data_IF_648980943057
#
_entry.id   IF_648980943057
#
_cell.length_a   1.000
_cell.length_b   1.000
_cell.length_c   1.000
_cell.angle_alpha   90.00
_cell.angle_beta   90.00
_cell.angle_gamma   90.00
#
_symmetry.space_group_name_H-M   'P 1'
#
loop_
_entity.id
_entity.type
_entity.pdbx_description
1 polymer ?
#
# COMPACT_ATOMS: atom_id res chain seq x y z
N UNK A 1 -35.48 -16.13 -68.90
CA UNK A 1 -35.44 -15.28 -67.93
C UNK A 1 -34.74 -15.18 -66.56
N UNK A 2 -33.79 -16.38 -67.15
CA UNK A 2 -33.10 -16.68 -65.37
C UNK A 2 -31.69 -17.85 -66.02
N UNK A 3 -31.12 -16.62 -66.85
CA UNK A 3 -29.70 -17.40 -67.18
C UNK A 3 -28.31 -16.43 -67.42
N UNK A 4 -28.41 -14.86 -66.29
CA UNK A 4 -27.39 -14.10 -66.63
C UNK A 4 -27.06 -13.36 -65.17
N UNK A 5 -27.53 -14.29 -64.08
CA UNK A 5 -26.75 -14.04 -62.35
C UNK A 5 -25.63 -14.81 -61.95
N UNK A 6 -25.35 -16.25 -62.95
CA UNK A 6 -24.07 -16.89 -62.30
C UNK A 6 -22.83 -17.08 -63.39
N UNK A 7 -22.45 -15.67 -63.53
CA UNK A 7 -21.17 -15.28 -63.87
C UNK A 7 -20.24 -14.77 -63.41
N UNK A 8 -20.73 -13.82 -62.62
CA UNK A 8 -19.95 -12.83 -61.49
C UNK A 8 -19.20 -13.47 -60.23
N UNK A 9 -20.12 -14.83 -60.04
CA UNK A 9 -19.21 -15.65 -58.46
C UNK A 9 -17.81 -15.98 -58.77
N UNK A 10 -17.32 -16.83 -59.99
CA UNK A 10 -16.16 -17.57 -61.09
C UNK A 10 -15.20 -16.45 -60.52
N UNK A 11 -15.25 -15.00 -60.50
CA UNK A 11 -14.41 -14.02 -60.87
C UNK A 11 -13.24 -13.44 -59.09
N UNK A 12 -13.90 -13.96 -58.53
CA UNK A 12 -13.29 -13.59 -57.40
C UNK A 12 -12.33 -14.83 -56.70
N UNK A 13 -12.71 -16.14 -56.98
CA UNK A 13 -12.45 -17.49 -56.43
C UNK A 13 -10.36 -17.92 -56.86
N UNK A 14 -10.49 -16.64 -57.93
CA UNK A 14 -9.24 -17.08 -58.36
C UNK A 14 -7.76 -16.73 -58.09
N UNK A 15 -8.21 -15.64 -57.01
CA UNK A 15 -6.89 -14.54 -56.45
C UNK A 15 -6.26 -15.59 -54.64
N UNK A 16 -6.86 -16.51 -54.21
CA UNK A 16 -6.51 -16.50 -52.99
C UNK A 16 -6.22 -18.31 -52.86
N UNK A 17 -4.87 -18.54 -53.37
CA UNK A 17 -4.68 -20.07 -53.41
C UNK A 17 -4.83 -20.50 -51.62
N UNK A 18 -5.14 -21.90 -52.13
CA UNK A 18 -5.01 -23.34 -50.93
C UNK A 18 -5.23 -23.19 -49.51
N UNK A 19 -6.54 -23.42 -48.91
CA UNK A 19 -6.35 -25.22 -48.64
C UNK A 19 -7.41 -25.53 -47.88
N UNK A 20 -8.19 -26.19 -48.68
CA UNK A 20 -9.31 -27.08 -48.50
C UNK A 20 -8.98 -28.42 -47.55
N UNK A 21 -9.58 -28.43 -46.65
CA UNK A 21 -9.54 -29.90 -45.89
C UNK A 21 -10.45 -30.11 -44.65
N UNK A 22 -11.29 -30.84 -45.96
CA UNK A 22 -13.11 -31.36 -45.54
C UNK A 22 -12.61 -32.16 -44.09
N UNK A 23 -13.96 -31.65 -43.12
CA UNK A 23 -14.36 -33.32 -42.70
C UNK A 23 -15.98 -32.36 -42.22
N UNK A 24 -16.75 -32.99 -42.75
CA UNK A 24 -18.27 -32.92 -42.73
C UNK A 24 -18.43 -33.63 -41.53
N UNK A 25 -19.34 -33.41 -40.28
CA UNK A 25 -20.29 -34.45 -39.71
C UNK A 25 -21.69 -33.75 -39.22
N UNK A 26 -22.71 -34.01 -39.73
CA UNK A 26 -24.18 -34.05 -39.91
C UNK A 26 -24.05 -34.24 -37.95
N UNK A 27 -25.21 -33.40 -37.36
CA UNK A 27 -26.26 -34.15 -36.54
C UNK A 27 -26.35 -33.99 -35.24
N UNK A 28 -26.97 -33.99 -34.42
CA UNK A 28 -28.24 -32.99 -34.01
C UNK A 28 -28.66 -31.97 -33.34
N UNK A 29 -29.54 -31.02 -33.58
CA UNK A 29 -29.56 -30.40 -32.47
C UNK A 29 -30.75 -31.13 -31.42
N UNK A 30 -30.01 -31.01 -30.09
CA UNK A 30 -31.50 -31.59 -28.87
C UNK A 30 -30.80 -30.58 -27.65
N UNK A 31 -32.06 -29.88 -26.89
CA UNK A 31 -31.64 -28.95 -25.92
C UNK A 31 -30.70 -29.69 -24.46
N UNK A 32 -30.04 -28.77 -23.89
CA UNK A 32 -30.15 -28.87 -22.36
C UNK A 32 -28.95 -28.05 -21.85
N UNK A 33 -29.53 -26.78 -20.90
CA UNK A 33 -28.67 -26.64 -19.93
C UNK A 33 -26.90 -25.57 -19.65
N UNK A 34 -26.88 -24.44 -19.41
CA UNK A 34 -26.10 -23.95 -18.26
C UNK A 34 -24.93 -23.95 -18.44
N UNK A 35 -23.96 -22.78 -18.86
CA UNK A 35 -22.78 -22.41 -18.94
C UNK A 35 -21.76 -21.46 -19.49
N UNK A 36 -22.27 -20.17 -19.82
CA UNK A 36 -21.69 -19.60 -20.48
C UNK A 36 -22.35 -17.90 -19.99
N UNK A 37 -22.29 -17.91 -18.35
CA UNK A 37 -21.98 -16.54 -17.80
C UNK A 37 -20.85 -16.77 -16.93
N UNK A 38 -20.15 -16.31 -17.01
CA UNK A 38 -18.25 -16.63 -16.33
C UNK A 38 -17.27 -16.42 -17.12
N UNK A 39 -17.04 -14.53 -17.77
CA UNK A 39 -16.45 -14.52 -17.76
C UNK A 39 -16.36 -12.86 -18.51
N UNK A 40 -17.26 -12.05 -17.95
CA UNK A 40 -17.41 -10.73 -18.03
C UNK A 40 -17.77 -9.75 -16.75
N UNK A 41 -17.01 -10.10 -15.31
CA UNK A 41 -17.18 -9.34 -14.46
C UNK A 41 -15.84 -8.98 -14.69
N UNK A 42 -15.36 -7.39 -15.27
CA UNK A 42 -14.80 -6.20 -15.71
C UNK A 42 -15.12 -5.74 -14.04
N UNK A 43 -13.67 -6.14 -13.09
CA UNK A 43 -13.95 -4.89 -11.94
C UNK A 43 -13.64 -3.50 -12.20
N UNK A 44 -14.72 -2.55 -11.66
CA UNK A 44 -14.57 -1.35 -12.34
C UNK A 44 -13.37 -0.71 -11.72
N UNK A 45 -12.57 -0.01 -13.03
CA UNK A 45 -11.02 0.32 -12.28
C UNK A 45 -11.20 1.46 -11.45
N UNK A 46 -12.45 2.11 -11.37
CA UNK A 46 -12.73 3.46 -10.70
C UNK A 46 -13.91 3.29 -9.50
N UNK A 47 -13.37 2.38 -8.62
CA UNK A 47 -13.29 2.63 -7.07
C UNK A 47 -12.52 4.00 -6.15
N UNK A 48 -13.66 4.76 -5.87
CA UNK A 48 -13.24 5.93 -4.78
C UNK A 48 -12.56 5.37 -3.75
N UNK A 49 -11.20 6.00 -3.58
CA UNK A 49 -10.31 5.52 -2.45
C UNK A 49 -10.05 7.02 -2.36
N UNK A 50 -10.72 7.63 -1.38
CA UNK A 50 -9.85 8.62 -0.46
C UNK A 50 -9.06 8.02 0.29
N UNK A 51 -7.74 8.99 -0.23
CA UNK A 51 -7.01 9.27 0.53
C UNK A 51 -7.21 9.83 1.94
N UNK A 52 -7.47 9.51 3.23
CA UNK A 52 -8.08 10.14 4.40
C UNK A 52 -8.05 11.62 4.30
N UNK A 53 -9.18 12.22 4.55
CA UNK A 53 -9.23 13.50 4.90
C UNK A 53 -9.25 14.68 4.29
N UNK A 54 -8.26 14.43 3.22
CA UNK A 54 -8.31 15.73 2.42
C UNK A 54 -9.76 15.55 1.17
N UNK A 55 -10.72 16.05 1.67
CA UNK A 55 -12.01 16.29 0.92
C UNK A 55 -11.92 15.77 -0.38
N UNK A 56 -12.59 15.63 -1.48
CA UNK A 56 -12.56 15.89 -2.75
C UNK A 56 -13.62 16.72 -2.65
N UNK A 57 -13.45 17.93 -2.18
CA UNK A 57 -13.77 19.48 -2.69
C UNK A 57 -13.27 19.12 -3.88
N UNK A 58 -14.29 19.62 -5.10
CA UNK A 58 -14.00 19.51 -6.32
C UNK A 58 -13.14 21.30 -6.24
N UNK A 59 -11.74 20.55 -5.72
CA UNK A 59 -10.30 21.43 -6.47
C UNK A 59 -10.44 21.36 -7.85
N UNK A 60 -11.09 22.28 -9.07
CA UNK A 60 -11.63 22.71 -10.03
C UNK A 60 -10.31 21.88 -10.48
N UNK A 61 -10.61 20.85 -11.10
CA UNK A 61 -9.07 20.16 -11.97
C UNK A 61 -8.92 20.76 -12.93
N UNK A 62 -8.36 21.99 -13.16
CA UNK A 62 -7.94 22.73 -14.12
C UNK A 62 -7.69 21.38 -15.13
N UNK A 63 -8.29 21.01 -16.14
CA UNK A 63 -8.22 19.56 -16.79
C UNK A 63 -6.66 20.34 -17.86
N UNK A 64 -5.63 19.08 -17.26
CA UNK A 64 -4.32 19.64 -17.09
C UNK A 64 -3.99 19.50 -18.89
N UNK A 65 -3.75 20.66 -19.96
CA UNK A 65 -3.74 20.52 -20.88
C UNK A 65 -2.39 19.78 -21.84
N UNK A 66 -2.38 19.54 -23.06
CA UNK A 66 -0.86 19.12 -23.46
C UNK A 66 0.10 20.29 -23.41
N UNK A 67 -0.23 21.14 -23.28
CA UNK A 67 0.72 22.55 -22.83
C UNK A 67 0.78 22.95 -21.36
N UNK A 68 1.74 23.45 -20.29
CA UNK A 68 1.20 24.16 -18.93
C UNK A 68 0.67 25.19 -19.17
N UNK A 69 0.87 26.06 -20.19
CA UNK A 69 0.33 27.52 -20.35
C UNK A 69 -1.07 27.62 -21.02
N UNK A 70 -1.59 26.32 -21.30
CA UNK A 70 -3.04 26.60 -21.77
C UNK A 70 -2.89 26.45 -23.18
N UNK A 71 -2.01 26.20 -23.88
CA UNK A 71 -2.01 26.71 -25.25
C UNK A 71 -2.03 25.14 -26.38
N UNK A 72 -2.34 25.09 -27.30
CA UNK A 72 -2.35 24.19 -28.56
C UNK A 72 -0.69 23.24 -28.52
N UNK A 73 -0.62 22.09 -28.29
CA UNK A 73 0.74 21.39 -28.88
C UNK A 73 0.78 20.97 -30.04
N UNK A 74 1.49 21.15 -30.92
CA UNK A 74 1.48 20.91 -32.19
C UNK A 74 3.25 19.53 -32.50
N UNK A 75 2.56 18.73 -32.96
CA UNK A 75 3.15 17.20 -32.93
C UNK A 75 3.39 16.81 -34.48
N UNK A 76 4.41 16.67 -34.81
CA UNK A 76 4.86 15.83 -36.26
C UNK A 76 4.57 13.85 -35.99
N UNK A 77 3.65 13.82 -36.70
CA UNK A 77 2.98 12.02 -37.10
C UNK A 77 3.73 11.23 -38.32
N UNK A 78 3.40 10.30 -37.76
CA UNK A 78 3.99 9.52 -39.10
C UNK A 78 2.94 8.55 -39.77
N UNK A 79 1.80 9.08 -40.54
CA UNK A 79 0.99 7.96 -40.99
C UNK A 79 1.25 7.23 -42.20
N UNK A 80 0.18 6.02 -41.34
CA UNK A 80 0.54 4.43 -42.15
C UNK A 80 -0.63 3.77 -42.66
N UNK A 81 -0.90 3.31 -43.28
CA UNK A 81 -1.84 2.46 -44.00
C UNK A 81 -1.77 0.92 -43.11
N UNK A 82 -0.77 0.46 -43.56
CA UNK A 82 -0.61 -0.61 -42.75
C UNK A 82 0.11 -0.55 -41.67
N UNK A 83 0.13 -1.86 -40.77
CA UNK A 83 1.12 -2.10 -40.29
C UNK A 83 2.12 -2.74 -39.54
N UNK A 84 2.48 -3.35 -40.80
CA UNK A 84 3.73 -3.74 -41.26
C UNK A 84 4.72 -3.04 -42.13
N UNK A 85 4.28 -1.39 -42.73
CA UNK A 85 4.96 -0.67 -43.18
C UNK A 85 6.11 0.16 -42.16
N UNK A 86 7.14 0.24 -42.74
CA UNK A 86 8.21 0.74 -41.86
C UNK A 86 8.53 1.91 -42.33
N UNK A 87 7.65 2.50 -42.98
CA UNK A 87 7.43 4.10 -42.82
C UNK A 87 5.85 4.34 -43.74
N UNK A 88 5.79 5.39 -43.40
CA UNK A 88 4.46 6.22 -43.69
C UNK A 88 4.95 7.84 -43.88
N UNK A 89 3.24 8.67 -44.63
CA UNK A 89 3.96 10.04 -44.69
C UNK A 89 3.67 10.84 -43.25
N UNK A 90 4.59 12.02 -43.17
CA UNK A 90 4.77 12.59 -42.50
C UNK A 90 3.79 13.94 -42.39
N UNK A 91 3.14 14.64 -41.35
CA UNK A 91 1.92 15.28 -41.42
C UNK A 91 1.85 15.86 -39.77
N UNK A 92 1.64 17.49 -39.75
CA UNK A 92 1.40 18.08 -38.41
C UNK A 92 -0.29 17.32 -37.72
N UNK A 93 -0.14 17.40 -36.53
CA UNK A 93 -1.04 17.71 -35.87
C UNK A 93 -1.19 18.80 -34.73
N UNK A 94 -2.30 18.93 -34.58
CA UNK A 94 -2.35 19.46 -33.38
C UNK A 94 -3.18 19.45 -32.09
N UNK A 95 -2.35 19.08 -31.24
CA UNK A 95 -3.98 18.78 -29.77
C UNK A 95 -4.26 20.32 -28.95
N UNK A 96 -5.28 20.13 -28.96
CA UNK A 96 -5.78 21.66 -28.24
C UNK A 96 -5.66 21.32 -26.96
N UNK A 97 -5.84 22.38 -26.04
CA UNK A 97 -5.66 22.61 -24.71
C UNK A 97 -6.80 21.73 -23.95
N UNK A 98 -8.12 21.36 -24.52
CA UNK A 98 -9.47 20.54 -24.42
C UNK A 98 -9.28 18.66 -24.50
N UNK A 99 -7.81 19.33 -25.40
CA UNK A 99 -7.27 17.54 -25.77
C UNK A 99 -8.36 16.91 -27.02
N UNK A 100 -8.84 17.83 -27.50
CA UNK A 100 -9.58 17.43 -29.05
C UNK A 100 -8.32 17.99 -29.70
N UNK A 101 -8.28 17.52 -31.36
CA UNK A 101 -7.28 17.09 -32.03
C UNK A 101 -7.52 17.46 -33.59
N UNK A 102 -6.79 18.18 -34.23
CA UNK A 102 -7.06 18.77 -35.35
C UNK A 102 -5.85 17.49 -35.99
N UNK A 103 -6.31 17.36 -37.40
CA UNK A 103 -5.20 16.52 -38.32
C UNK A 103 -5.99 17.06 -39.89
N UNK A 104 -4.99 16.95 -40.66
CA UNK A 104 -5.77 16.81 -42.14
C UNK A 104 -6.07 16.01 -42.38
N UNK A 105 -6.54 14.65 -42.27
CA UNK A 105 -7.29 13.72 -41.74
C UNK A 105 -8.61 13.42 -42.03
N UNK A 106 -9.29 13.16 -42.90
CA UNK A 106 -11.05 12.78 -42.31
C UNK A 106 -11.63 11.43 -41.10
N UNK A 107 -11.53 11.98 -40.01
CA UNK A 107 -11.23 10.71 -38.88
C UNK A 107 -13.00 9.91 -39.21
N UNK A 108 -13.33 10.14 -39.42
CA UNK A 108 -14.62 9.41 -39.88
C UNK A 108 -14.87 8.95 -41.20
N UNK A 109 -13.81 8.89 -41.63
CA UNK A 109 -13.54 8.01 -43.49
C UNK A 109 -12.62 7.06 -42.58
N UNK A 110 -11.77 7.56 -42.01
CA UNK A 110 -10.89 6.70 -41.09
C UNK A 110 -11.26 5.80 -40.32
N UNK A 111 -12.68 5.85 -39.51
CA UNK A 111 -13.07 4.60 -38.81
C UNK A 111 -14.18 4.11 -39.41
N UNK A 112 -14.21 4.33 -40.49
CA UNK A 112 -15.37 3.63 -41.59
C UNK A 112 -14.28 2.59 -42.15
N UNK A 113 -13.50 2.86 -42.91
CA UNK A 113 -12.09 2.47 -43.20
C UNK A 113 -12.03 1.12 -42.33
N UNK A 114 -11.23 1.67 -40.92
CA UNK A 114 -11.03 0.96 -39.70
C UNK A 114 -11.67 -0.07 -39.94
N UNK A 115 -13.27 -0.28 -39.99
CA UNK A 115 -14.51 -0.97 -39.17
C UNK A 115 -14.39 -2.24 -40.55
N UNK A 116 -13.58 -1.88 -41.22
CA UNK A 116 -13.72 -2.87 -42.91
C UNK A 116 -12.10 -3.34 -42.86
N UNK A 117 -11.41 -3.51 -41.86
CA UNK A 117 -10.46 -3.58 -41.46
C UNK A 117 -9.05 -3.25 -42.31
N UNK A 118 -8.59 -1.91 -42.64
CA UNK A 118 -8.33 -1.27 -42.81
C UNK A 118 -7.51 -0.84 -41.63
N UNK A 119 -6.06 -0.21 -41.95
CA UNK A 119 -5.37 0.27 -40.81
C UNK A 119 -4.79 1.51 -41.07
N UNK A 120 -5.17 2.45 -39.79
CA UNK A 120 -4.95 4.23 -40.15
C UNK A 120 -4.39 4.59 -38.46
N UNK A 121 -3.24 4.47 -38.32
CA UNK A 121 -2.30 5.38 -37.43
C UNK A 121 -2.20 6.24 -36.36
N UNK A 122 -3.27 7.32 -37.49
CA UNK A 122 -4.34 8.80 -36.87
C UNK A 122 -4.80 8.50 -36.00
N UNK A 123 -5.86 7.20 -36.62
CA UNK A 123 -6.95 7.13 -35.69
C UNK A 123 -6.79 6.36 -34.34
N UNK A 124 -5.34 5.52 -34.43
CA UNK A 124 -5.26 4.95 -33.32
C UNK A 124 -4.17 5.87 -32.38
N UNK A 125 -3.80 6.85 -32.89
CA UNK A 125 -3.39 8.31 -32.32
C UNK A 125 -4.28 8.84 -31.86
N UNK A 126 -5.70 9.70 -32.10
CA UNK A 126 -6.83 10.34 -31.43
C UNK A 126 -7.39 9.11 -30.78
N UNK A 127 -7.80 8.25 -30.97
CA UNK A 127 -8.68 7.56 -30.28
C UNK A 127 -8.07 6.75 -28.90
N UNK A 128 -6.87 7.13 -29.02
CA UNK A 128 -6.21 5.61 -27.64
C UNK A 128 -5.29 6.59 -27.30
N UNK A 129 -4.08 7.15 -28.48
CA UNK A 129 -2.96 7.04 -27.17
C UNK A 129 -3.00 8.62 -27.09
N UNK A 130 -3.76 9.86 -27.23
CA UNK A 130 -4.35 11.08 -27.10
C UNK A 130 -4.67 10.86 -25.63
N UNK A 131 -6.01 10.16 -25.31
CA UNK A 131 -6.47 9.61 -24.31
C UNK A 131 -5.63 9.18 -23.18
N UNK A 132 -4.70 8.60 -23.99
CA UNK A 132 -3.81 7.40 -22.43
C UNK A 132 -2.96 8.46 -22.05
N UNK A 133 -2.18 9.51 -22.89
CA UNK A 133 -1.39 10.21 -22.32
C UNK A 133 -1.92 11.37 -21.62
N UNK A 134 -3.46 11.73 -21.82
CA UNK A 134 -4.17 12.31 -21.14
C UNK A 134 -4.43 12.26 -19.52
N UNK A 135 -5.02 10.63 -19.49
CA UNK A 135 -5.48 10.00 -18.29
C UNK A 135 -4.03 9.92 -17.36
N UNK A 136 -2.29 10.01 -17.61
CA UNK A 136 -1.24 9.39 -17.65
C UNK A 136 -0.63 10.94 -17.14
N UNK A 137 -1.14 12.46 -17.49
CA UNK A 137 -0.24 13.10 -16.99
C UNK A 137 -0.38 13.56 -16.04
N UNK A 138 -1.47 13.83 -14.80
CA UNK A 138 -1.25 13.75 -13.56
C UNK A 138 -0.60 13.05 -12.98
N UNK A 139 -0.56 11.94 -12.97
CA UNK A 139 0.84 10.66 -12.80
C UNK A 139 2.24 11.10 -12.99
N UNK A 140 2.71 11.59 -14.38
CA UNK A 140 3.84 11.98 -14.83
C UNK A 140 4.22 13.24 -13.97
N UNK A 141 3.15 14.01 -13.91
CA UNK A 141 3.70 15.63 -13.50
C UNK A 141 3.76 15.23 -11.79
N UNK A 142 3.02 14.68 -11.22
CA UNK A 142 3.33 13.92 -9.70
C UNK A 142 2.39 14.47 -8.60
N UNK A 143 1.15 14.94 -9.80
CA UNK A 143 -0.23 15.32 -9.28
C UNK A 143 -1.12 14.44 -8.09
N UNK A 144 -0.82 13.30 -8.86
CA UNK A 144 -1.82 12.21 -8.50
C UNK A 144 -0.46 11.29 -8.24
N UNK A 145 -0.57 10.52 -6.97
CA UNK A 145 0.13 9.48 -6.71
C UNK A 145 -0.05 8.23 -7.02
N UNK A 146 1.23 7.24 -7.48
CA UNK A 146 1.00 6.18 -7.72
C UNK A 146 0.13 5.39 -6.67
N UNK A 147 -0.53 4.30 -7.24
CA UNK A 147 -1.14 3.00 -6.38
C UNK A 147 -0.37 1.98 -6.15
N UNK A 148 0.34 2.11 -5.30
CA UNK A 148 1.15 1.23 -4.62
C UNK A 148 0.97 0.90 -3.32
N UNK A 149 0.99 -0.51 -3.22
CA UNK A 149 0.82 -0.74 -1.67
C UNK A 149 2.23 -1.81 -1.75
N UNK A 150 2.42 -1.77 -0.52
CA UNK A 150 3.34 -2.10 0.84
C UNK A 150 3.23 -3.23 1.78
N UNK A 151 3.93 -4.37 1.43
CA UNK A 151 3.81 -6.01 2.50
C UNK A 151 4.07 -5.16 4.43
N UNK A 152 3.28 -6.09 5.37
CA UNK A 152 3.48 -5.55 6.50
C UNK A 152 4.23 -6.63 7.14
N UNK A 153 5.44 -7.24 6.36
CA UNK A 153 6.25 -8.45 6.68
C UNK A 153 6.98 -7.79 7.18
N UNK A 154 8.12 -8.98 7.57
CA UNK A 154 9.95 -8.91 7.64
C UNK A 154 10.29 -7.94 6.60
N UNK A 155 10.22 -8.56 5.27
CA UNK A 155 10.93 -8.39 4.29
C UNK A 155 9.81 -6.97 3.18
N UNK A 156 9.94 -6.18 3.56
CA UNK A 156 9.05 -4.83 3.04
C UNK A 156 9.52 -5.12 1.01
N UNK A 157 8.06 -5.33 0.62
CA UNK A 157 7.77 -5.49 -0.70
C UNK A 157 6.82 -4.34 -1.58
N UNK A 158 6.84 -3.96 -2.17
CA UNK A 158 6.11 -3.11 -2.87
C UNK A 158 5.74 -3.68 -4.10
N UNK A 159 4.01 -3.40 -4.01
CA UNK A 159 3.74 -3.77 -5.19
C UNK A 159 2.28 -2.76 -6.00
N UNK A 160 2.18 -2.87 -7.48
CA UNK A 160 1.77 -2.00 -8.01
C UNK A 160 -0.12 -3.08 -8.80
N UNK A 161 -0.50 -1.96 -9.58
CA UNK A 161 -1.43 -2.95 -9.58
C UNK A 161 -0.98 -3.60 -10.84
N UNK A 162 -1.64 -4.65 -11.25
CA UNK A 162 -1.09 -5.34 -12.49
C UNK A 162 -1.75 -5.04 -13.66
N UNK A 163 -0.95 -5.18 -14.64
CA UNK A 163 -0.98 -4.79 -15.68
C UNK A 163 -0.71 -6.41 -16.47
N UNK A 164 -1.48 -6.68 -17.23
CA UNK A 164 -1.58 -7.64 -18.13
C UNK A 164 -0.18 -7.87 -19.25
N UNK A 165 0.32 -8.47 -19.32
CA UNK A 165 2.03 -8.25 -20.03
C UNK A 165 2.98 -7.50 -19.93
N UNK A 166 2.60 -6.83 -18.30
CA UNK A 166 3.78 -5.86 -17.87
C UNK A 166 4.72 -6.75 -16.66
N UNK A 167 5.69 -6.27 -16.97
CA UNK A 167 6.51 -6.73 -15.71
C UNK A 167 5.80 -6.40 -14.15
N UNK A 168 4.93 -5.38 -13.77
CA UNK A 168 3.97 -5.28 -13.07
C UNK A 168 3.15 -6.81 -12.60
N UNK A 169 2.84 -7.40 -13.51
CA UNK A 169 1.87 -8.74 -13.12
C UNK A 169 1.84 -9.57 -12.32
N UNK A 170 3.73 -9.74 -11.96
CA UNK A 170 3.68 -10.71 -11.16
C UNK A 170 4.86 -10.44 -10.90
N UNK A 171 5.49 -9.11 -10.57
CA UNK A 171 6.65 -8.86 -10.05
C UNK A 171 6.50 -7.95 -8.98
N UNK A 172 7.22 -7.69 -7.86
CA UNK A 172 7.05 -7.07 -6.98
C UNK A 172 8.41 -6.16 -6.87
N UNK A 173 8.80 -5.22 -6.33
CA UNK A 173 9.73 -3.91 -6.45
C UNK A 173 10.63 -3.93 -4.76
N UNK A 174 11.72 -3.74 -4.96
CA UNK A 174 11.98 -3.47 -3.70
C UNK A 174 12.28 -2.24 -3.28
N UNK A 175 11.65 -1.15 -3.86
CA UNK A 175 11.18 0.01 -3.07
C UNK A 175 9.97 0.74 -3.94
N UNK A 176 9.37 1.95 -3.37
CA UNK A 176 8.43 2.66 -3.81
C UNK A 176 9.10 3.46 -5.10
N UNK A 177 10.12 3.32 -4.79
CA UNK A 177 11.08 4.30 -6.08
C UNK A 177 10.92 3.77 -7.55
N UNK A 178 11.54 2.43 -7.69
CA UNK A 178 11.03 1.38 -8.32
C UNK A 178 9.75 0.65 -9.04
N UNK A 179 8.83 0.87 -7.82
CA UNK A 179 7.51 0.69 -8.50
C UNK A 179 6.86 2.32 -9.22
N UNK A 180 6.93 3.25 -8.73
CA UNK A 180 6.01 4.72 -8.76
C UNK A 180 7.18 4.47 -10.58
N UNK A 181 8.74 4.80 -10.34
CA UNK A 181 9.19 4.78 -11.80
C UNK A 181 8.72 3.52 -12.50
N UNK A 182 8.16 2.77 -12.48
CA UNK A 182 7.74 1.90 -13.29
C UNK A 182 6.81 1.95 -13.95
N UNK A 183 5.75 2.22 -13.33
CA UNK A 183 4.16 2.91 -13.25
C UNK A 183 4.12 3.79 -14.17
N UNK A 184 4.70 5.22 -14.30
CA UNK A 184 5.14 6.09 -15.29
C UNK A 184 5.88 5.93 -16.73
N UNK A 185 6.53 4.13 -16.54
CA UNK A 185 7.53 4.37 -17.56
C UNK A 185 6.73 3.86 -19.39
N UNK A 186 7.25 4.25 -20.31
CA UNK A 186 6.29 4.28 -21.54
C UNK A 186 6.26 2.80 -21.62
N UNK A 187 6.92 1.85 -21.41
CA UNK A 187 6.66 0.80 -21.57
C UNK A 187 5.29 0.18 -20.49
N UNK A 188 5.51 0.43 -19.42
CA UNK A 188 3.89 0.31 -18.79
C UNK A 188 2.89 0.91 -19.31
N UNK A 189 3.21 1.94 -19.65
CA UNK A 189 1.40 2.83 -20.02
C UNK A 189 1.11 2.19 -21.89
N UNK A 190 2.22 1.62 -22.56
CA UNK A 190 1.80 0.70 -23.98
C UNK A 190 1.27 -0.44 -23.33
N UNK A 191 0.99 -1.24 -22.13
CA UNK A 191 0.13 -2.76 -21.60
C UNK A 191 -0.66 -2.34 -21.11
N UNK A 192 -0.71 -0.92 -20.13
CA UNK A 192 -1.78 -0.81 -19.66
C UNK A 192 -3.05 0.23 -20.34
N UNK A 193 -2.99 0.79 -21.74
CA UNK A 193 -3.86 1.47 -22.26
C UNK A 193 -4.00 0.72 -23.92
N UNK A 194 -2.70 -0.59 -23.84
CA UNK A 194 -2.83 -1.25 -25.14
C UNK A 194 -2.85 -0.83 -26.41
N UNK A 195 -1.53 0.19 -26.39
CA UNK A 195 -1.51 1.16 -27.69
C UNK A 195 -0.19 1.12 -28.27
N UNK A 196 0.60 1.65 -29.49
CA UNK A 196 1.46 1.16 -30.25
C UNK A 196 2.77 2.28 -28.96
N UNK A 197 4.01 1.25 -29.09
CA UNK A 197 4.51 2.70 -28.30
C UNK A 197 5.58 3.27 -29.02
N UNK A 198 5.71 3.07 -30.24
CA UNK A 198 5.89 4.43 -31.33
C UNK A 198 5.30 5.50 -31.18
N UNK A 199 4.29 5.52 -30.98
CA UNK A 199 3.09 6.95 -31.35
C UNK A 199 3.21 7.40 -29.58
N UNK A 200 3.03 6.41 -28.90
CA UNK A 200 3.02 7.02 -27.34
C UNK A 200 4.42 7.53 -27.31
N UNK A 201 5.56 7.28 -27.07
CA UNK A 201 6.60 7.54 -26.95
C UNK A 201 6.77 8.98 -27.86
N UNK A 202 6.47 9.41 -28.84
CA UNK A 202 6.34 10.43 -29.27
C UNK A 202 5.28 11.88 -28.75
N UNK A 203 4.50 11.40 -28.31
CA UNK A 203 3.35 11.91 -27.85
C UNK A 203 3.81 12.49 -26.27
N UNK A 204 4.09 11.41 -25.80
CA UNK A 204 4.92 11.94 -24.38
C UNK A 204 5.97 12.60 -24.53
N UNK A 205 7.04 12.87 -25.15
CA UNK A 205 8.33 13.39 -25.41
C UNK A 205 7.85 14.62 -25.56
N UNK A 206 6.77 15.09 -26.49
CA UNK A 206 6.33 16.15 -27.06
C UNK A 206 5.92 16.65 -26.11
N UNK A 207 5.01 16.23 -25.25
CA UNK A 207 4.24 16.60 -24.13
C UNK A 207 4.91 17.43 -23.11
N UNK A 208 6.18 16.46 -22.72
CA UNK A 208 7.28 16.72 -21.44
C UNK A 208 7.91 17.77 -22.25
N UNK A 209 8.48 17.66 -23.50
CA UNK A 209 9.04 19.11 -24.20
C UNK A 209 8.00 20.63 -23.71
N UNK A 210 7.04 20.79 -23.69
CA UNK A 210 6.04 21.45 -23.84
C UNK A 210 6.56 21.92 -22.38
N UNK A 211 5.85 20.88 -21.19
CA UNK A 211 6.38 21.02 -20.06
C UNK A 211 7.45 21.75 -19.63
N UNK A 212 8.45 21.83 -20.36
CA UNK A 212 9.77 21.88 -19.75
C UNK A 212 10.50 21.18 -19.16
N UNK A 213 9.95 19.76 -19.23
CA UNK A 213 10.72 18.58 -18.43
C UNK A 213 9.96 18.84 -17.11
N UNK A 214 9.24 17.38 -17.46
CA UNK A 214 7.73 16.97 -16.69
C UNK A 214 8.34 16.47 -14.87
N UNK A 215 9.81 16.34 -15.71
CA UNK A 215 10.63 15.37 -14.05
C UNK A 215 11.51 16.15 -13.35
N UNK A 216 11.20 17.48 -13.30
CA UNK A 216 12.35 17.82 -12.66
C UNK A 216 11.77 19.33 -11.77
N UNK A 217 11.80 19.43 -10.63
CA UNK A 217 11.01 20.31 -9.77
C UNK A 217 12.13 21.75 -9.57
N UNK A 218 11.73 22.82 -9.41
CA UNK A 218 12.81 23.96 -9.84
C UNK A 218 13.82 23.83 -8.65
N UNK A 219 15.01 24.37 -8.72
CA UNK A 219 16.06 23.70 -7.19
C UNK A 219 15.63 24.46 -6.21
N UNK A 220 14.71 25.48 -6.22
CA UNK A 220 14.32 26.10 -5.06
C UNK A 220 13.30 25.19 -3.87
N UNK A 221 12.72 24.69 -4.59
CA UNK A 221 11.62 23.48 -4.45
C UNK A 221 11.98 22.37 -3.77
N UNK A 222 13.58 22.01 -4.96
CA UNK A 222 14.02 20.97 -4.11
C UNK A 222 14.86 21.14 -2.93
N UNK A 223 15.44 22.22 -2.63
CA UNK A 223 16.32 22.85 -1.94
C UNK A 223 15.61 22.78 -0.64
N UNK A 224 14.36 23.55 -0.73
CA UNK A 224 13.21 23.53 0.31
C UNK A 224 12.71 21.95 0.79
N UNK A 225 12.75 21.17 0.60
CA UNK A 225 11.89 19.83 0.26
C UNK A 225 13.44 18.56 1.04
N UNK A 226 14.93 19.38 0.82
CA UNK A 226 16.08 18.60 1.20
C UNK A 226 16.26 19.12 2.82
N UNK A 227 15.43 20.15 3.12
CA UNK A 227 15.52 20.67 4.45
C UNK A 227 14.94 19.96 5.55
N UNK A 228 13.89 19.09 5.49
CA UNK A 228 12.97 18.55 5.79
C UNK A 228 12.97 16.81 5.66
N UNK A 229 14.39 16.18 5.09
CA UNK A 229 14.28 15.25 4.88
C UNK A 229 15.71 14.98 5.25
N UNK A 230 15.61 13.43 6.08
CA UNK A 230 16.32 13.50 6.74
C UNK A 230 17.94 12.64 5.95
N UNK A 231 17.34 11.46 5.24
CA UNK A 231 18.84 11.00 4.01
C UNK A 231 19.14 12.18 2.86
N UNK A 232 20.24 11.71 2.60
CA UNK A 232 21.02 12.38 1.95
C UNK A 232 20.48 12.27 0.76
N UNK A 233 19.80 12.96 -0.36
CA UNK A 233 19.23 13.23 -1.27
C UNK A 233 17.78 12.59 -1.40
N UNK A 234 17.33 12.55 -0.01
CA UNK A 234 15.64 12.33 0.43
C UNK A 234 15.48 12.73 -0.80
N UNK A 235 14.79 14.32 -0.80
CA UNK A 235 13.86 15.08 -1.40
C UNK A 235 13.94 14.10 -3.30
N UNK A 236 14.92 13.25 -3.72
CA UNK A 236 15.17 13.03 -4.96
C UNK A 236 14.65 11.60 -4.93
N UNK A 237 15.05 10.72 -3.62
CA UNK A 237 14.33 9.70 -3.83
C UNK A 237 12.68 9.48 -3.56
N UNK A 238 12.23 10.48 -2.74
CA UNK A 238 11.00 10.71 -2.70
C UNK A 238 9.93 11.45 -3.85
N UNK A 239 10.84 11.84 -4.53
CA UNK A 239 10.72 12.66 -6.25
C UNK A 239 10.67 11.28 -7.50
N UNK A 240 11.13 10.69 -6.98
CA UNK A 240 11.73 9.28 -7.80
C UNK A 240 10.31 8.11 -7.38
N UNK A 241 10.28 8.47 -5.99
CA UNK A 241 9.02 7.75 -5.38
C UNK A 241 7.32 8.27 -6.03
N UNK A 242 7.56 9.19 -6.38
CA UNK A 242 6.25 10.16 -7.16
C UNK A 242 5.75 11.48 -6.27
N UNK A 243 6.65 11.54 -5.26
CA UNK A 243 6.17 12.57 -4.05
C UNK A 243 6.80 14.41 -4.89
N UNK A 244 5.83 15.36 -5.25
CA UNK A 244 6.21 16.19 -5.24
C UNK A 244 6.92 17.30 -3.87
N UNK A 245 7.99 18.24 -4.11
CA UNK A 245 8.73 18.64 -2.97
C UNK A 245 6.87 19.66 -2.53
N UNK A 246 5.94 20.03 -2.77
CA UNK A 246 5.28 20.95 -2.21
C UNK A 246 4.40 19.52 -1.18
N UNK A 247 4.27 18.34 -1.77
CA UNK A 247 3.74 17.75 -0.99
C UNK A 247 4.33 16.83 0.01
N UNK A 248 5.96 17.27 0.16
CA UNK A 248 7.17 16.86 0.86
C UNK A 248 6.73 17.86 1.99
N UNK A 249 6.76 19.09 1.77
CA UNK A 249 6.71 20.25 3.14
C UNK A 249 5.24 19.77 3.61
N UNK A 250 4.16 19.65 2.69
CA UNK A 250 2.73 19.78 3.59
C UNK A 250 2.94 18.24 4.64
N UNK A 251 3.41 17.16 3.75
CA UNK A 251 3.39 15.99 5.02
C UNK A 251 4.21 16.37 6.26
N UNK A 252 5.13 17.06 5.87
CA UNK A 252 6.41 17.33 7.07
C UNK A 252 5.42 18.38 7.82
N UNK A 253 4.12 19.34 7.39
CA UNK A 253 3.75 19.65 8.57
C UNK A 253 2.07 18.83 9.36
N UNK A 254 2.53 17.84 9.27
CA UNK A 254 2.19 16.79 10.02
C UNK A 254 2.71 16.06 11.49
N UNK A 255 3.53 16.35 11.22
CA UNK A 255 4.50 15.94 12.45
C UNK A 255 5.42 17.38 13.54
N UNK A 256 4.03 18.00 13.76
CA UNK A 256 4.30 19.42 14.40
C UNK A 256 4.79 19.21 15.53
N UNK A 257 6.20 19.70 16.02
CA UNK A 257 7.04 20.29 17.48
C UNK A 257 8.21 19.61 16.75
N UNK A 258 8.30 18.85 15.86
CA UNK A 258 9.28 18.07 15.51
C UNK A 258 10.30 19.18 14.64
N UNK A 259 11.99 19.88 15.01
CA UNK A 259 12.09 20.60 14.47
C UNK A 259 13.27 19.95 13.56
N UNK A 260 13.46 18.43 13.70
CA UNK A 260 14.53 17.35 12.90
C UNK A 260 14.25 16.86 11.77
N UNK A 261 14.78 17.03 10.37
CA UNK A 261 14.29 16.36 9.45
C UNK A 261 14.02 14.64 9.69
N UNK A 262 12.93 14.72 9.06
CA UNK A 262 12.10 13.35 9.27
C UNK A 262 12.88 12.81 8.80
N UNK A 263 12.36 11.18 8.47
CA UNK A 263 12.86 10.16 7.78
C UNK A 263 12.32 10.07 6.29
N UNK A 264 12.93 9.57 4.91
CA UNK A 264 11.92 9.44 3.86
C UNK A 264 10.58 8.69 4.65
N UNK A 265 10.91 7.01 5.16
CA UNK A 265 9.63 6.45 6.03
C UNK A 265 8.61 6.96 6.04
N UNK A 266 8.73 8.15 6.82
CA UNK A 266 7.29 9.15 7.19
C UNK A 266 6.94 9.52 6.20
N UNK A 267 7.24 10.59 5.37
CA UNK A 267 6.51 10.88 4.02
C UNK A 267 6.07 9.69 3.49
N UNK A 268 6.72 7.98 3.09
CA UNK A 268 6.02 7.44 2.26
C UNK A 268 5.24 7.00 2.96
N UNK A 269 4.95 6.95 4.11
CA UNK A 269 4.31 6.43 5.35
C UNK A 269 2.44 7.01 4.93
N UNK A 270 2.63 8.55 5.25
CA UNK A 270 1.92 9.21 4.59
C UNK A 270 1.06 9.53 3.07
N UNK A 271 2.13 8.92 2.16
CA UNK A 271 1.38 8.74 1.30
C UNK A 271 0.61 7.24 0.51
N UNK A 272 1.09 6.41 0.98
CA UNK A 272 1.11 4.92 0.62
C UNK A 272 0.32 3.98 1.94
N UNK A 273 -0.28 4.32 3.16
CA UNK A 273 -0.50 3.31 3.90
C UNK A 273 -2.05 3.95 3.99
N UNK A 274 -2.62 5.18 3.80
CA UNK A 274 -3.92 5.23 4.03
C UNK A 274 -4.10 5.70 5.73
N UNK A 275 -2.93 5.93 6.01
CA UNK A 275 -3.13 6.67 7.88
C UNK A 275 -3.94 7.88 7.30
N UNK A 276 -4.71 7.73 8.62
CA UNK A 276 -5.61 9.23 8.62
C UNK A 276 -4.38 10.47 9.41
N UNK A 277 -4.70 11.32 8.54
CA UNK A 277 -3.49 12.50 8.69
C UNK A 277 -3.97 13.20 10.02
N UNK A 278 -5.61 12.98 10.47
CA UNK A 278 -5.50 14.04 11.73
C UNK A 278 -5.37 13.13 13.09
N UNK A 279 -5.40 12.07 13.03
CA UNK A 279 -5.29 11.20 13.85
C UNK A 279 -3.72 11.20 14.01
N UNK A 280 -2.84 11.34 13.03
CA UNK A 280 -1.04 10.75 12.64
C UNK A 280 -0.92 12.91 13.46
N UNK A 281 -1.23 13.43 12.89
CA UNK A 281 -0.87 15.33 13.40
C UNK A 281 -1.31 15.12 15.08
N UNK A 282 -2.40 14.89 15.85
CA UNK A 282 -2.49 14.57 16.97
C UNK A 282 -2.04 13.71 18.05
N UNK A 283 -1.44 12.63 17.41
CA UNK A 283 -0.71 11.66 17.91
C UNK A 283 0.41 12.17 18.12
N UNK A 284 1.12 12.78 17.01
CA UNK A 284 2.93 13.56 16.82
C UNK A 284 3.18 14.20 17.63
N UNK A 285 1.76 15.20 17.82
CA UNK A 285 1.76 16.71 19.09
C UNK A 285 1.62 16.08 20.69
N UNK A 286 0.96 15.18 20.78
CA UNK A 286 1.91 14.76 22.09
C UNK A 286 2.85 14.11 22.69
N UNK A 287 3.57 13.76 21.58
CA UNK A 287 5.06 13.20 21.76
C UNK A 287 5.98 13.71 20.27
N UNK A 288 6.57 14.75 20.05
CA UNK A 288 7.18 15.28 19.43
C UNK A 288 8.60 14.41 18.93
N UNK A 289 8.33 12.79 18.15
CA UNK A 289 9.53 12.35 18.08
C UNK A 289 9.75 11.38 16.72
N UNK A 290 10.82 11.62 16.20
CA UNK A 290 11.10 10.95 14.51
C UNK A 290 10.55 9.94 14.06
N UNK A 291 11.22 9.08 14.69
CA UNK A 291 11.45 7.72 15.09
C UNK A 291 9.84 6.86 14.72
N UNK A 292 9.14 7.64 15.94
CA UNK A 292 7.34 7.05 16.60
C UNK A 292 6.55 8.00 15.37
N UNK A 293 6.78 9.01 14.56
CA UNK A 293 6.24 9.92 13.76
C UNK A 293 6.24 8.72 12.66
N UNK A 294 7.67 8.57 12.10
CA UNK A 294 7.52 7.56 10.81
C UNK A 294 6.95 6.21 11.05
N UNK A 295 7.00 5.75 12.22
CA UNK A 295 6.67 4.29 12.72
C UNK A 295 4.82 4.41 12.78
N UNK A 296 4.24 5.46 13.11
CA UNK A 296 2.86 6.13 13.35
C UNK A 296 2.12 6.28 11.87
N UNK A 297 3.28 7.02 10.56
CA UNK A 297 2.79 7.22 9.36
C UNK A 297 2.17 6.03 8.54
N UNK A 298 2.64 4.77 9.09
CA UNK A 298 2.18 3.46 8.70
C UNK A 298 0.97 2.51 8.90
N UNK A 299 0.31 3.08 10.40
CA UNK A 299 -0.88 3.00 10.86
C UNK A 299 -2.04 3.06 9.92
N UNK A 300 -2.49 2.00 9.25
CA UNK A 300 -4.20 2.48 8.62
C UNK A 300 -5.20 3.16 9.24
N UNK A 301 -5.88 3.41 8.93
CA UNK A 301 -7.03 4.40 9.33
C UNK A 301 -7.80 2.61 9.37
N UNK A 302 -8.19 2.12 8.26
CA UNK A 302 -8.54 0.98 8.86
C UNK A 302 -8.70 -0.29 9.99
N UNK A 303 -7.87 0.63 11.01
CA UNK A 303 -7.87 -0.25 12.28
C UNK A 303 -9.05 0.24 13.16
N UNK A 304 -9.65 0.96 12.81
CA UNK A 304 -11.28 1.49 13.65
C UNK A 304 -10.28 2.20 14.87
N UNK A 305 -11.02 3.30 15.29
CA UNK A 305 -11.27 4.22 16.28
C UNK A 305 -10.68 3.99 17.64
N UNK A 306 -11.01 2.74 17.74
CA UNK A 306 -10.67 2.17 19.55
C UNK A 306 -8.75 1.48 19.29
N UNK A 307 -8.21 1.13 18.47
CA UNK A 307 -7.06 0.73 18.04
C UNK A 307 -6.63 1.86 17.94
N UNK A 308 -6.79 2.91 17.22
CA UNK A 308 -5.95 4.48 17.22
C UNK A 308 -6.13 5.08 18.23
N UNK A 309 -7.09 5.20 19.28
CA UNK A 309 -7.05 5.48 20.64
C UNK A 309 -5.98 5.03 21.75
N UNK A 310 -5.97 3.49 21.55
CA UNK A 310 -5.18 2.56 22.00
C UNK A 310 -3.74 3.12 22.10
N UNK A 311 -3.19 2.84 20.64
CA UNK A 311 -2.13 3.44 20.48
C UNK A 311 -1.63 4.39 20.72
N UNK A 312 -2.60 5.63 20.38
CA UNK A 312 -2.26 7.25 21.13
C UNK A 312 -1.85 7.44 22.46
N UNK A 313 -3.20 6.38 23.06
CA UNK A 313 -2.53 6.42 24.77
C UNK A 313 -1.42 6.00 24.83
N UNK A 314 -0.68 4.53 24.55
CA UNK A 314 0.50 4.17 24.87
C UNK A 314 1.35 5.51 23.89
N UNK A 315 1.97 5.41 23.26
CA UNK A 315 2.44 6.61 22.60
C UNK A 315 2.42 7.86 23.71
N UNK A 316 1.58 8.22 23.83
CA UNK A 316 2.00 9.33 24.71
C UNK A 316 2.45 9.31 25.93
N UNK A 317 2.29 8.12 26.56
CA UNK A 317 3.05 7.84 27.69
C UNK A 317 4.76 7.14 27.32
N UNK A 318 5.00 7.77 26.71
CA UNK A 318 6.83 7.17 26.12
C UNK A 318 7.34 5.86 25.97
N UNK A 319 6.31 4.91 25.59
CA UNK A 319 6.35 3.39 25.69
C UNK A 319 7.16 3.49 23.92
N UNK A 320 8.35 2.33 23.80
CA UNK A 320 8.60 1.87 22.74
C UNK A 320 7.72 1.30 21.87
N UNK A 321 7.81 1.34 20.19
CA UNK A 321 6.87 0.92 19.65
C UNK A 321 6.80 -0.84 19.74
N UNK A 322 7.91 -1.57 20.22
CA UNK A 322 7.75 -2.80 20.53
C UNK A 322 6.49 -2.68 21.69
N UNK A 323 6.91 -2.28 22.77
CA UNK A 323 5.78 -2.13 23.78
C UNK A 323 4.29 -1.73 23.83
N UNK A 324 4.49 -1.20 22.96
CA UNK A 324 2.49 -0.29 22.41
C UNK A 324 2.29 -1.65 21.68
N UNK A 325 3.17 -1.97 20.46
CA UNK A 325 2.53 -3.36 19.73
C UNK A 325 2.20 -4.49 20.37
N UNK A 326 2.97 -5.15 21.77
CA UNK A 326 2.80 -6.28 22.46
C UNK A 326 1.46 -6.03 23.27
N UNK A 327 1.08 -4.32 24.01
CA UNK A 327 0.17 -4.82 24.74
C UNK A 327 -1.06 -4.38 24.06
N UNK A 328 -1.19 -3.89 22.86
CA UNK A 328 -2.23 -3.81 21.32
C UNK A 328 -2.90 -4.99 21.06
N UNK A 329 -1.66 -6.30 21.15
CA UNK A 329 -1.94 -7.36 20.60
C UNK A 329 -2.09 -8.08 21.67
N UNK A 330 -2.08 -7.92 22.83
CA UNK A 330 -2.37 -8.59 24.39
C UNK A 330 -4.02 -8.05 24.54
N UNK A 331 -4.54 -7.25 23.98
CA UNK A 331 -5.50 -6.10 24.34
C UNK A 331 -5.50 -5.50 25.83
N UNK A 332 -4.12 -5.18 26.40
CA UNK A 332 -4.10 -4.55 26.82
C UNK A 332 -4.41 -3.23 27.13
N UNK A 333 -5.18 -2.33 28.01
CA UNK A 333 -5.55 -0.74 27.55
C UNK A 333 -4.77 -0.41 28.85
N UNK A 334 -5.20 1.10 28.67
CA UNK A 334 -4.29 2.36 29.53
C UNK A 334 -5.45 2.16 31.03
N UNK A 335 -6.00 1.94 31.25
CA UNK A 335 -6.98 1.53 32.00
C UNK A 335 -6.58 0.91 32.55
N UNK A 336 -5.81 -0.50 32.44
CA UNK A 336 -4.94 -1.29 33.79
C UNK A 336 -3.48 -1.15 34.01
N UNK A 337 -3.18 0.04 33.42
CA UNK A 337 -1.92 0.93 33.94
C UNK A 337 -2.29 1.78 34.84
N UNK A 338 -3.41 2.38 34.77
CA UNK A 338 -3.91 3.24 35.59
C UNK A 338 -4.43 2.51 37.01
N UNK A 339 -4.77 1.45 36.89
CA UNK A 339 -5.48 0.89 37.90
C UNK A 339 -4.14 0.19 38.72
N UNK A 340 -2.69 -0.27 37.99
CA UNK A 340 -1.62 -0.61 38.77
C UNK A 340 -0.93 0.36 39.28
N UNK A 341 -1.04 1.33 38.64
CA UNK A 341 -0.33 2.89 39.20
C UNK A 341 -0.69 2.99 40.44
N UNK A 342 -2.14 3.28 40.46
CA UNK A 342 -2.86 3.63 41.47
C UNK A 342 -2.81 2.61 43.28
N UNK A 343 -2.59 1.41 42.30
CA UNK A 343 -2.48 0.36 43.52
C UNK A 343 -1.24 0.16 44.42
N UNK A 344 0.02 0.72 43.37
CA UNK A 344 1.21 0.08 43.50
C UNK A 344 2.08 1.61 43.78
N UNK A 345 1.54 2.41 43.66
CA UNK A 345 2.32 3.69 43.50
C UNK A 345 3.36 4.09 42.35
N UNK A 346 3.39 3.01 41.27
CA UNK A 346 3.87 3.35 40.67
C UNK A 346 3.58 4.60 39.90
N UNK A 347 4.85 5.21 38.93
CA UNK A 347 4.21 6.27 37.78
C UNK A 347 3.91 5.66 36.59
N UNK A 348 2.59 6.28 36.24
CA UNK A 348 1.80 5.73 35.29
C UNK A 348 2.57 5.11 33.79
N UNK A 349 3.73 5.84 33.22
CA UNK A 349 4.73 5.08 32.67
C UNK A 349 5.36 3.73 32.90
N UNK A 350 5.80 3.50 33.91
CA UNK A 350 6.38 2.78 34.60
C UNK A 350 5.54 1.65 34.71
N UNK A 351 4.43 1.48 34.98
CA UNK A 351 3.35 1.04 34.99
C UNK A 351 2.95 0.24 33.84
N UNK A 352 2.88 0.89 32.44
CA UNK A 352 2.69 0.74 31.31
C UNK A 352 3.93 -0.28 30.62
N UNK A 353 4.76 0.38 31.39
CA UNK A 353 6.09 -0.96 30.87
C UNK A 353 6.38 -2.27 31.02
N UNK A 354 5.82 -2.37 32.34
CA UNK A 354 6.07 -3.68 33.38
C UNK A 354 4.81 -4.45 32.64
N UNK A 355 3.41 -4.04 32.52
CA UNK A 355 2.54 -4.56 31.47
C UNK A 355 2.71 -4.67 30.32
N UNK A 356 3.69 -4.04 29.64
CA UNK A 356 4.07 -4.65 28.25
C UNK A 356 5.50 -5.69 28.51
N UNK A 357 6.36 -5.68 29.33
CA UNK A 357 7.41 -6.81 29.41
C UNK A 357 6.19 -8.12 29.57
N UNK A 358 5.36 -7.53 30.32
CA UNK A 358 4.58 -9.02 30.72
C UNK A 358 3.67 -9.35 29.24
N UNK A 359 3.48 -8.51 28.32
CA UNK A 359 2.46 -9.02 27.44
C UNK A 359 3.68 -9.00 26.03
N UNK A 360 4.93 -8.91 26.09
CA UNK A 360 5.62 -9.64 25.16
C UNK A 360 5.96 -11.19 25.59
N UNK A 361 6.03 -11.42 26.53
CA UNK A 361 5.79 -12.68 26.99
C UNK A 361 4.45 -13.30 26.76
N UNK A 362 3.55 -13.11 26.29
CA UNK A 362 2.05 -13.38 26.31
C UNK A 362 1.18 -13.61 27.49
N UNK A 363 1.64 -13.07 28.42
CA UNK A 363 1.40 -12.92 30.04
C UNK A 363 0.53 -11.54 30.26
N UNK A 364 -1.07 -11.52 30.70
CA UNK A 364 -1.70 -10.57 31.29
C UNK A 364 -1.96 -10.56 32.54
N UNK A 365 -0.88 -10.00 33.39
CA UNK A 365 -1.12 -9.92 34.78
C UNK A 365 -2.01 -9.50 35.52
N UNK A 366 -2.63 -9.48 36.52
CA UNK A 366 -3.39 -8.63 37.25
C UNK A 366 -3.10 -7.58 38.28
N UNK A 367 -3.31 -6.88 38.77
CA UNK A 367 -3.33 -6.04 39.64
C UNK A 367 -2.67 -6.58 41.07
N UNK A 368 -3.03 -7.28 41.63
CA UNK A 368 -2.89 -8.54 42.54
C UNK A 368 -1.57 -9.33 42.20
N UNK A 369 -1.69 -9.54 40.68
CA UNK A 369 -0.38 -10.45 40.69
C UNK A 369 1.27 -9.04 41.04
N UNK A 370 0.95 -7.88 40.22
CA UNK A 370 2.13 -7.08 40.39
C UNK A 370 1.76 -6.71 42.50
N UNK A 371 0.92 -7.10 43.01
CA UNK A 371 1.18 -6.41 44.41
C UNK A 371 1.92 -7.91 45.06
N UNK A 372 1.19 -8.68 44.88
CA UNK A 372 2.60 -10.21 44.91
C UNK A 372 4.02 -10.09 45.27
N UNK A 373 4.26 -9.54 43.94
CA UNK A 373 5.46 -9.71 43.48
C UNK A 373 6.40 -8.77 43.86
N UNK A 374 5.89 -7.46 44.44
CA UNK A 374 6.23 -6.44 44.91
C UNK A 374 6.46 -6.78 46.77
N UNK A 375 5.75 -7.54 47.30
CA UNK A 375 5.96 -7.95 48.53
C UNK A 375 7.08 -8.82 48.52
N UNK A 376 7.21 -9.63 47.63
CA UNK A 376 8.47 -10.32 47.31
C UNK A 376 9.62 -9.87 47.04
N UNK A 377 9.55 -8.57 46.75
CA UNK A 377 10.90 -7.45 46.01
C UNK A 377 11.38 -7.87 44.85
N UNK A 378 10.05 -8.52 43.73
CA UNK A 378 10.64 -8.37 42.75
C UNK A 378 9.96 -7.46 41.05
N UNK A 379 8.92 -6.87 41.91
CA UNK A 379 7.90 -6.10 40.89
C UNK A 379 8.54 -5.01 39.88
N UNK A 380 9.58 -4.79 39.90
CA UNK A 380 9.87 -4.03 38.59
C UNK A 380 11.15 -4.33 37.95
N UNK A 381 11.77 -5.14 38.46
CA UNK A 381 12.82 -5.83 38.33
C UNK A 381 12.90 -6.95 37.06
N UNK A 382 11.46 -7.46 37.49
CA UNK A 382 11.42 -9.14 36.73
C UNK A 382 10.38 -8.90 35.46
N UNK A 383 10.67 -9.77 34.38
CA UNK A 383 10.13 -9.71 33.70
C UNK A 383 9.69 -11.07 32.79
N UNK A 384 8.89 -11.84 32.80
CA UNK A 384 8.92 -13.59 32.24
C UNK A 384 9.77 -13.90 31.08
N UNK A 385 10.65 -14.88 30.81
CA UNK A 385 11.00 -14.67 29.48
C UNK A 385 9.62 -15.46 28.74
N UNK A 386 9.54 -15.25 27.39
CA UNK A 386 8.36 -15.85 26.57
C UNK A 386 8.95 -17.23 26.32
N UNK A 387 9.96 -17.70 25.74
CA UNK A 387 10.39 -18.79 26.11
C UNK A 387 10.06 -20.03 26.86
N UNK A 388 11.41 -19.22 28.39
CA UNK A 388 10.76 -19.75 29.83
C UNK A 388 9.25 -20.41 29.80
N UNK A 389 8.06 -19.64 29.45
CA UNK A 389 7.09 -19.54 29.79
C UNK A 389 6.02 -20.58 28.72
N UNK A 390 6.74 -20.39 27.23
CA UNK A 390 6.38 -21.60 26.63
C UNK A 390 6.51 -22.74 26.90
N UNK A 391 7.97 -23.05 27.61
CA UNK A 391 8.07 -24.45 28.08
C UNK A 391 7.69 -24.96 28.83
N UNK A 392 6.99 -23.82 29.65
CA UNK A 392 6.39 -24.15 31.09
C UNK A 392 4.68 -24.53 30.92
N UNK A 393 4.33 -23.93 29.55
CA UNK A 393 2.72 -24.23 28.81
C UNK A 393 3.05 -26.11 28.35
N UNK A 394 4.04 -26.11 27.88
CA UNK A 394 4.27 -27.73 27.57
C UNK A 394 4.07 -28.72 28.49
N UNK A 395 5.17 -27.79 29.75
CA UNK A 395 5.35 -29.01 30.57
C UNK A 395 3.67 -29.08 31.33
N UNK A 396 2.80 -27.66 31.83
CA UNK A 396 1.81 -27.82 32.63
C UNK A 396 0.90 -28.42 32.05
N UNK A 397 0.45 -28.70 31.02
CA UNK A 397 -0.79 -29.80 30.10
C UNK A 397 -0.44 -31.16 30.30
N UNK A 398 0.46 -31.93 31.45
CA UNK A 398 0.24 -32.96 32.01
C UNK A 398 -0.20 -32.83 33.24
N UNK A 399 -0.78 -31.80 33.43
CA UNK A 399 -1.34 -31.35 35.16
C UNK A 399 -2.81 -31.10 34.51
N UNK A 400 -3.76 -31.45 35.68
CA UNK A 400 -5.34 -30.76 35.51
C UNK A 400 -5.66 -30.36 37.02
N UNK A 401 -6.64 -28.75 36.97
CA UNK A 401 -6.37 -27.80 35.54
C UNK A 401 -5.07 -27.52 35.21
N UNK A 402 -4.84 -27.08 34.44
CA UNK A 402 -3.47 -26.15 33.59
C UNK A 402 -3.51 -25.32 33.97
N UNK A 403 -2.64 -24.52 34.68
CA UNK A 403 -2.28 -22.91 34.72
C UNK A 403 -2.55 -22.05 33.82
N UNK A 404 -3.22 -21.14 33.54
CA UNK A 404 -3.05 -20.33 32.59
C UNK A 404 -1.63 -19.46 32.65
N UNK A 405 -1.10 -19.28 31.28
CA UNK A 405 -0.13 -18.84 30.93
C UNK A 405 0.37 -17.70 31.70
N UNK A 406 0.01 -16.34 32.30
CA UNK A 406 -0.06 -16.07 33.36
C UNK A 406 0.39 -16.19 34.67
N UNK A 407 -0.43 -17.09 34.99
CA UNK A 407 -0.16 -17.75 36.37
C UNK A 407 1.56 -18.39 36.12
N UNK A 408 1.70 -18.86 35.46
CA UNK A 408 3.29 -19.79 34.97
C UNK A 408 4.05 -18.85 34.93
N UNK A 409 3.93 -17.85 34.18
CA UNK A 409 4.70 -16.33 34.41
C UNK A 409 5.21 -16.56 36.09
N UNK A 410 4.04 -15.51 36.75
CA UNK A 410 4.15 -15.45 38.29
C UNK A 410 4.75 -16.57 39.10
N UNK A 411 4.27 -17.61 38.91
CA UNK A 411 4.92 -18.72 39.84
C UNK A 411 6.88 -18.66 38.98
N UNK A 412 7.01 -18.71 37.79
CA UNK A 412 8.28 -18.38 37.65
C UNK A 412 8.77 -17.34 37.97
N UNK A 413 8.62 -16.77 38.08
CA UNK A 413 8.91 -14.89 38.90
C UNK A 413 9.25 -15.06 40.25
N UNK A 414 8.40 -15.77 41.01
CA UNK A 414 8.42 -16.30 42.43
C UNK A 414 9.13 -17.12 42.67
N UNK A 415 9.46 -18.50 41.92
CA UNK A 415 10.66 -19.26 41.97
C UNK A 415 11.86 -19.05 41.64
N UNK A 416 11.89 -17.98 40.52
CA UNK A 416 12.96 -17.89 40.05
C UNK A 416 13.79 -18.46 38.89
N UNK A 417 13.04 -20.06 39.09
CA UNK A 417 13.82 -21.08 38.11
C UNK A 417 12.68 -21.74 37.90
N UNK A 418 12.72 -21.97 36.72
CA UNK A 418 11.95 -23.47 35.47
C UNK A 418 11.58 -24.48 36.34
N UNK A 419 12.98 -24.92 36.69
CA UNK A 419 12.43 -26.11 37.44
C UNK A 419 11.77 -25.89 38.75
N UNK A 420 12.10 -24.73 39.62
CA UNK A 420 11.51 -24.98 40.54
C UNK A 420 9.85 -24.75 40.16
N UNK A 421 9.21 -23.86 39.46
CA UNK A 421 7.61 -24.40 39.07
C UNK A 421 7.38 -25.53 38.34
N UNK A 422 8.40 -26.25 38.12
CA UNK A 422 7.85 -27.64 37.60
C UNK A 422 7.68 -28.78 38.81
N UNK A 423 8.89 -27.93 40.12
CA UNK A 423 8.41 -29.16 41.49
C UNK A 423 6.97 -28.71 41.73
N UNK A 424 6.65 -27.35 41.93
CA UNK A 424 5.18 -26.76 42.56
C UNK A 424 4.09 -27.35 41.55
N UNK A 425 4.31 -27.60 40.39
CA UNK A 425 3.68 -28.57 39.44
C UNK A 425 3.34 -29.92 40.30
N UNK A 426 4.36 -29.95 40.55
CA UNK A 426 4.03 -31.42 40.64
C UNK A 426 3.97 -31.86 42.01
N UNK A 427 3.86 -31.29 42.64
CA UNK A 427 2.77 -30.95 44.33
C UNK A 427 1.73 -30.17 43.80
N UNK A 428 0.79 -30.45 42.91
CA UNK A 428 -0.41 -29.62 43.20
C UNK A 428 -0.99 -27.93 42.96
N UNK A 429 0.02 -27.66 43.19
CA UNK A 429 0.11 -26.18 43.09
C UNK A 429 -0.12 -25.48 41.47
N UNK A 430 -0.92 -24.60 40.98
CA UNK A 430 -1.40 -24.29 40.21
C UNK A 430 -1.78 -22.75 39.80
N UNK A 431 -1.52 -22.22 41.08
CA UNK A 431 -1.60 -20.73 41.12
C UNK A 431 -0.99 -19.76 42.19
N UNK A 432 -0.64 -18.85 42.15
CA UNK A 432 0.10 -17.39 42.69
C UNK A 432 -0.55 -17.69 44.22
N UNK A 433 -1.59 -18.00 44.53
CA UNK A 433 -3.06 -18.09 45.78
C UNK A 433 -2.30 -18.91 46.48
N UNK A 434 -2.17 -20.57 45.99
CA UNK A 434 -2.38 -21.27 46.52
C UNK A 434 -0.23 -21.58 46.96
N UNK A 435 0.51 -21.15 46.06
CA UNK A 435 2.30 -21.01 45.83
C UNK A 435 2.10 -20.35 47.31
N UNK A 436 1.49 -19.02 47.76
CA UNK A 436 1.69 -18.14 49.16
C UNK A 436 1.36 -19.00 50.17
N UNK A 437 -0.11 -19.42 49.74
CA UNK A 437 -0.62 -20.67 51.11
C UNK A 437 -0.04 -21.67 51.22
N UNK A 438 0.94 -22.13 50.61
CA UNK A 438 1.87 -22.97 51.06
C UNK A 438 3.18 -22.81 51.68
N UNK A 439 3.66 -21.83 51.59
CA UNK A 439 5.12 -20.80 51.95
C UNK A 439 4.71 -20.81 53.71
N UNK A 440 3.36 -19.89 53.86
CA UNK A 440 3.07 -19.46 54.64
C UNK A 440 2.61 -20.84 56.00
N UNK A 441 2.57 -21.99 55.30
CA UNK A 441 2.76 -22.83 56.45
C UNK A 441 4.12 -23.61 56.93
N UNK A 442 4.94 -23.19 55.71
CA UNK A 442 6.37 -23.80 56.20
C UNK A 442 7.11 -23.20 57.50
N UNK A 443 6.56 -21.34 57.16
CA UNK A 443 7.29 -20.57 58.12
C UNK A 443 6.13 -20.13 59.70
N UNK A 444 5.78 -21.07 59.90
CA UNK A 444 4.75 -20.74 61.33
C UNK A 444 5.32 -22.56 61.44
N UNK A 445 5.85 -23.43 61.02
CA UNK A 445 6.09 -24.71 61.40
C UNK A 445 7.31 -24.85 62.01
N UNK A 446 8.05 -23.72 61.63
CA UNK A 446 10.06 -23.65 62.04
C UNK A 446 10.07 -22.96 62.89
#
# INVERSE_FOLDING_TARGET
MRAQHDLEADRVAAAFGGYTSCLRLEAPVTAANDGLELLARRVPADGPWTVGGLDETEAVTQSLGPAPDGGPLEIRVECRTSRTASRGKQHSVVIEPDWTVRTPHDLEAERVAAAFGGFTSCLELVDKVIPAVQSTLPLLLRRRLARLTRTKDERVIWSAVSVRGCRCHRGTFTSARDAATHLRSPAHLVKQYAVSPRPLTNVLAAVEGAWGGIDAPTAEARARADRVVREFRGSESLWAAGLHPEHVLEFAALAPGIDEPLPEAFFLGVAYSGVDVTWLTATVASRPETAGAAWLAWVPADKGSAYLSALQDWYSLGLSRRQIEALTIEGVSITAAEALARTTGRALRTGGADLAAWALAGCRPTVEHFQVLDQHGLGSTYSPSRAAVDRLVEVAQRYSPSPSRTELGVLLSLEGTQRGVEVQLERGIRSMAELIATHRRTWHDS
#
